data_IF_346440948145
#
_entry.id   IF_346440948145
#
_cell.length_a   1.000
_cell.length_b   1.000
_cell.length_c   1.000
_cell.angle_alpha   90.00
_cell.angle_beta   90.00
_cell.angle_gamma   90.00
#
_symmetry.space_group_name_H-M   'P 1'
#
loop_
_entity.id
_entity.type
_entity.pdbx_description
1 polymer ?
#
# COMPACT_ATOMS: atom_id res chain seq x y z
N UNK A 1 -3.88 18.52 -13.93
CA UNK A 1 -3.58 17.09 -13.02
C UNK A 1 -3.27 17.72 -11.94
N UNK A 2 -3.90 16.45 -10.54
CA UNK A 2 -2.75 16.60 -9.21
C UNK A 2 -2.24 15.29 -9.02
N UNK A 3 -1.38 15.36 -8.38
CA UNK A 3 -1.13 13.36 -8.20
C UNK A 3 -1.70 12.66 -7.87
N UNK A 4 -1.85 11.00 -8.28
CA UNK A 4 -2.72 10.40 -7.26
C UNK A 4 -3.39 9.90 -6.17
N UNK A 5 -1.17 10.09 -5.30
CA UNK A 5 -2.23 10.17 -3.82
C UNK A 5 -3.04 11.86 -3.24
N UNK A 6 -2.74 12.50 -4.13
CA UNK A 6 -3.88 14.01 -4.01
C UNK A 6 -5.32 13.64 -4.00
N UNK A 7 -5.79 13.03 -4.47
CA UNK A 7 -7.42 12.45 -5.08
C UNK A 7 -8.14 12.61 -4.44
N UNK A 8 -8.93 13.37 -3.77
CA UNK A 8 -9.58 13.63 -2.86
C UNK A 8 -11.03 11.99 -2.68
N UNK A 9 -11.02 11.91 -1.84
CA UNK A 9 -12.45 10.79 -1.04
C UNK A 9 -13.35 10.93 -0.12
N UNK A 10 -14.23 11.91 0.12
CA UNK A 10 -15.04 12.52 1.59
C UNK A 10 -14.38 13.90 1.25
N UNK A 11 -14.14 14.77 0.56
CA UNK A 11 -12.76 15.56 0.66
C UNK A 11 -11.69 15.66 1.88
N UNK A 12 -10.81 14.26 1.77
CA UNK A 12 -9.58 14.57 1.75
C UNK A 12 -8.85 13.83 1.01
N UNK A 13 -7.52 13.52 0.81
CA UNK A 13 -6.70 13.03 0.24
C UNK A 13 -6.42 11.91 0.53
N UNK A 14 -6.24 11.14 -0.47
CA UNK A 14 -5.96 9.44 -0.44
C UNK A 14 -4.80 9.38 0.66
N UNK A 15 -3.83 9.53 0.22
CA UNK A 15 -2.97 9.94 1.15
C UNK A 15 -3.03 10.40 3.05
N UNK A 16 -4.37 11.09 2.88
CA UNK A 16 -4.42 11.60 4.30
C UNK A 16 -5.23 10.80 4.89
N UNK A 17 -5.95 9.53 4.03
CA UNK A 17 -6.70 8.45 5.00
C UNK A 17 -5.91 7.46 5.12
N UNK A 18 -4.71 7.29 4.26
CA UNK A 18 -3.54 6.63 4.61
C UNK A 18 -2.75 6.92 5.99
N UNK A 19 -2.46 8.15 6.07
CA UNK A 19 -0.90 8.61 6.86
C UNK A 19 -2.71 8.35 8.44
N UNK A 20 -3.65 9.27 8.26
CA UNK A 20 -4.74 8.75 9.26
C UNK A 20 -4.86 7.17 9.98
N UNK A 21 -5.17 6.17 9.01
CA UNK A 21 -5.08 5.22 9.37
C UNK A 21 -3.72 4.19 10.42
N UNK A 22 -2.15 4.81 9.61
CA UNK A 22 -1.30 4.58 10.74
C UNK A 22 -1.30 5.20 11.69
N UNK A 23 -1.75 6.88 12.11
CA UNK A 23 -1.92 7.27 13.35
C UNK A 23 -2.81 7.03 14.13
N UNK A 24 -3.74 6.48 13.68
CA UNK A 24 -4.74 5.86 14.38
C UNK A 24 -4.09 4.60 15.83
N UNK A 25 -3.15 3.98 15.36
CA UNK A 25 -2.21 2.97 15.86
C UNK A 25 -0.98 3.65 16.39
N UNK A 26 -0.83 4.60 16.88
CA UNK A 26 0.38 5.85 17.04
C UNK A 26 1.47 5.77 16.20
N UNK A 27 1.28 5.24 14.85
CA UNK A 27 2.60 5.58 14.09
C UNK A 27 2.17 7.11 13.25
N UNK A 28 2.82 7.95 13.98
CA UNK A 28 3.12 9.63 13.66
C UNK A 28 3.68 10.47 12.74
N UNK A 29 4.86 9.46 12.38
CA UNK A 29 6.35 9.99 11.87
C UNK A 29 6.54 9.09 10.53
N UNK A 30 6.40 10.03 9.63
CA UNK A 30 5.87 9.57 8.19
C UNK A 30 7.28 10.31 7.20
N UNK A 31 7.61 9.13 6.64
CA UNK A 31 8.66 9.72 5.15
C UNK A 31 7.72 9.72 4.09
N UNK A 32 7.19 10.72 3.24
CA UNK A 32 6.89 10.50 1.91
C UNK A 32 7.70 11.04 0.79
N UNK A 33 8.11 10.05 0.13
CA UNK A 33 8.76 9.96 -1.04
C UNK A 33 7.81 10.77 -1.71
N UNK A 34 8.79 11.38 -2.36
CA UNK A 34 7.93 12.56 -3.15
C UNK A 34 9.01 12.23 -4.79
N UNK A 35 8.06 12.42 -5.57
CA UNK A 35 8.56 12.86 -6.85
C UNK A 35 7.25 13.80 -7.70
N UNK A 36 7.21 13.44 -8.99
CA UNK A 36 6.44 14.23 -9.75
C UNK A 36 5.04 14.87 -9.04
N UNK A 37 4.75 16.14 -9.20
CA UNK A 37 4.02 17.21 -8.31
C UNK A 37 4.54 16.96 -6.76
N UNK A 38 5.34 16.76 -6.48
CA UNK A 38 5.81 16.66 -4.96
C UNK A 38 5.45 17.82 -4.04
N UNK A 39 5.79 19.19 -4.85
CA UNK A 39 5.07 20.72 -3.99
C UNK A 39 3.53 20.27 -3.88
N UNK A 40 2.81 20.05 -4.54
CA UNK A 40 0.97 19.79 -4.10
C UNK A 40 1.15 19.08 -2.96
N UNK A 41 1.53 17.78 -2.67
CA UNK A 41 1.58 17.02 -1.44
C UNK A 41 1.89 17.77 -0.43
N UNK A 42 3.23 18.36 -0.19
CA UNK A 42 4.02 19.06 0.36
C UNK A 42 3.43 20.11 1.11
N UNK A 43 2.49 21.00 0.21
CA UNK A 43 1.85 22.47 -0.01
C UNK A 43 0.46 22.08 1.18
N UNK A 44 -0.43 20.64 0.71
CA UNK A 44 -1.05 20.49 1.32
C UNK A 44 -1.09 19.29 3.14
N UNK A 45 -0.14 19.27 3.16
CA UNK A 45 0.36 18.33 4.56
C UNK A 45 1.04 19.17 5.43
N UNK A 46 1.77 20.33 5.09
CA UNK A 46 2.13 21.43 5.47
C UNK A 46 1.26 22.30 6.34
N UNK A 47 -0.16 22.40 6.23
CA UNK A 47 -0.80 23.22 6.83
C UNK A 47 -1.42 22.19 7.92
N UNK A 48 -1.42 20.97 7.87
CA UNK A 48 -2.32 19.76 9.09
C UNK A 48 -1.84 19.73 10.19
N UNK A 49 -2.53 20.19 11.50
CA UNK A 49 -1.61 20.37 12.83
C UNK A 49 -2.76 19.09 13.35
N UNK A 50 -2.12 17.45 12.90
CA UNK A 50 -2.36 16.89 13.67
C UNK A 50 -1.74 15.97 14.76
N UNK A 51 -0.64 16.94 15.11
CA UNK A 51 0.79 15.88 15.89
C UNK A 51 1.81 15.23 14.95
N UNK A 52 1.07 14.84 13.12
CA UNK A 52 1.56 13.93 12.66
C UNK A 52 3.07 15.03 12.59
N UNK A 53 4.34 13.68 12.60
CA UNK A 53 5.70 14.59 11.74
C UNK A 53 5.62 13.86 10.82
N UNK A 54 5.93 15.44 8.97
CA UNK A 54 5.53 14.49 8.13
C UNK A 54 6.90 14.92 7.81
N UNK A 55 7.63 13.90 7.07
CA UNK A 55 9.20 14.48 6.58
C UNK A 55 9.30 13.95 4.95
N UNK A 56 8.84 15.58 4.05
CA UNK A 56 8.79 15.33 2.73
C UNK A 56 10.59 15.13 1.93
N UNK A 57 10.62 14.05 1.49
CA UNK A 57 12.01 13.62 0.78
C UNK A 57 11.91 13.63 -0.56
N UNK A 58 12.58 14.57 -1.68
CA UNK A 58 12.83 14.54 -2.62
C UNK A 58 13.50 13.26 -3.45
N UNK A 59 13.08 12.05 -3.63
CA UNK A 59 13.54 10.81 -4.25
C UNK A 59 13.51 10.94 -5.35
N UNK A 60 13.40 12.21 -6.65
CA UNK A 60 13.60 12.40 -7.64
C UNK A 60 12.33 11.75 -8.70
N UNK A 61 11.92 11.97 -10.01
CA UNK A 61 11.38 12.28 -10.94
C UNK A 61 11.00 11.00 -11.93
N UNK A 62 12.43 10.34 -12.07
CA UNK A 62 12.51 9.13 -12.79
C UNK A 62 12.77 8.14 -11.76
N UNK A 63 13.08 8.31 -10.41
CA UNK A 63 13.68 7.25 -9.61
C UNK A 63 12.31 6.13 -9.67
N UNK A 64 12.41 5.26 -10.06
CA UNK A 64 11.78 3.68 -9.64
C UNK A 64 11.60 3.67 -8.30
N UNK A 65 10.33 2.72 -7.62
CA UNK A 65 9.67 2.49 -6.60
C UNK A 65 10.29 2.02 -5.72
N UNK A 66 11.89 0.89 -5.89
CA UNK A 66 12.59 0.07 -5.21
C UNK A 66 13.56 1.42 -4.85
N UNK A 67 13.79 2.15 -5.92
CA UNK A 67 15.13 3.28 -5.78
C UNK A 67 14.62 4.35 -4.86
N UNK A 68 13.09 4.64 -5.06
CA UNK A 68 12.48 5.86 -3.90
C UNK A 68 12.75 5.33 -2.48
N UNK A 69 12.53 3.91 -2.08
CA UNK A 69 12.26 3.17 -0.90
C UNK A 69 14.03 3.28 -0.55
N UNK A 70 14.58 2.85 -1.64
CA UNK A 70 16.31 3.21 -1.19
C UNK A 70 16.90 4.40 -0.48
N UNK A 71 16.13 5.32 -1.19
CA UNK A 71 16.98 6.82 -0.40
C UNK A 71 16.12 7.21 0.18
N UNK A 72 15.04 6.49 1.07
CA UNK A 72 14.35 6.92 2.11
C UNK A 72 15.81 5.87 3.59
N UNK A 73 16.12 5.25 3.47
CA UNK A 73 16.70 3.96 4.48
C UNK A 73 17.98 5.02 5.17
N UNK A 74 18.50 6.03 4.83
CA UNK A 74 19.34 7.08 5.11
C UNK A 74 18.56 7.69 5.89
N UNK A 75 17.24 7.91 6.04
CA UNK A 75 16.31 8.67 7.35
C UNK A 75 15.71 7.89 8.20
N UNK A 76 15.12 6.48 7.73
CA UNK A 76 14.96 5.41 8.48
C UNK A 76 16.13 5.09 9.48
N UNK A 77 17.34 4.88 9.26
CA UNK A 77 18.31 4.00 9.74
C UNK A 77 18.51 2.49 9.47
N UNK A 78 18.73 2.22 10.90
CA UNK A 78 18.60 0.26 11.34
C UNK A 78 17.16 0.01 12.02
N UNK A 79 16.10 1.10 11.72
CA UNK A 79 14.67 0.39 12.50
C UNK A 79 13.76 -0.20 11.62
N UNK A 80 13.21 -1.15 12.00
CA UNK A 80 11.81 -1.71 11.32
C UNK A 80 11.07 -0.59 11.22
N UNK A 81 10.60 -0.54 9.87
CA UNK A 81 9.47 0.40 9.27
C UNK A 81 8.28 -0.51 8.16
N UNK A 82 7.24 0.67 7.99
CA UNK A 82 6.19 0.28 7.56
C UNK A 82 5.95 1.09 6.55
N UNK A 83 6.15 0.61 5.04
CA UNK A 83 5.74 1.01 3.53
C UNK A 83 4.46 0.56 3.43
N UNK A 84 3.76 1.72 2.57
CA UNK A 84 2.68 1.76 1.97
C UNK A 84 2.68 2.49 0.12
N UNK A 85 1.90 2.16 -0.09
CA UNK A 85 1.51 2.87 -1.41
C UNK A 85 0.40 4.19 -1.44
N UNK A 86 0.78 5.17 -2.23
CA UNK A 86 0.06 6.18 -2.03
C UNK A 86 -1.59 6.05 -2.79
N UNK A 87 -2.01 4.85 -2.65
CA UNK A 87 -3.63 4.69 -3.70
C UNK A 87 -4.42 3.87 -3.42
N UNK A 88 -3.89 3.20 -1.52
CA UNK A 88 -4.90 2.08 -1.44
C UNK A 88 -5.15 2.35 0.02
N UNK A 89 -6.58 1.87 0.17
CA UNK A 89 -7.64 1.93 1.47
C UNK A 89 -7.70 0.73 1.89
N UNK A 90 -7.53 0.20 3.41
CA UNK A 90 -8.04 -0.83 3.76
C UNK A 90 -8.31 -0.32 5.36
N UNK A 91 -8.77 -1.16 6.45
CA UNK A 91 -9.37 -1.41 7.83
C UNK A 91 -8.25 -2.44 8.19
N UNK A 92 -7.14 -2.67 7.52
CA UNK A 92 -6.31 -3.29 8.26
C UNK A 92 -5.97 -2.82 9.79
N UNK A 93 -5.72 -4.26 10.63
CA UNK A 93 -4.94 -4.02 11.57
C UNK A 93 -3.49 -3.74 12.11
N UNK A 94 -3.07 -2.47 11.96
CA UNK A 94 -1.61 -2.20 12.32
C UNK A 94 -0.72 -3.30 13.42
N UNK A 95 -1.15 -3.29 14.15
CA UNK A 95 -0.75 -4.32 15.58
C UNK A 95 -0.77 -5.52 15.48
N UNK A 96 -1.64 -6.23 14.26
CA UNK A 96 -1.74 -7.45 14.34
C UNK A 96 -1.00 -7.89 13.44
N UNK A 97 -1.02 -6.88 11.84
CA UNK A 97 -0.19 -6.93 10.93
C UNK A 97 1.69 -6.86 11.86
N UNK A 98 2.06 -5.73 12.78
CA UNK A 98 3.17 -6.10 13.12
C UNK A 98 3.67 -7.50 13.78
N UNK A 99 2.51 -7.77 14.62
CA UNK A 99 2.65 -9.09 15.45
C UNK A 99 3.03 -10.33 15.06
N UNK A 100 2.16 -10.15 14.03
CA UNK A 100 2.61 -11.49 12.44
C UNK A 100 4.08 -11.48 11.93
N UNK A 101 4.58 -10.13 12.24
CA UNK A 101 5.93 -10.11 11.48
C UNK A 101 7.13 -10.36 11.93
N UNK A 102 7.36 -10.04 13.86
CA UNK A 102 7.83 -10.46 14.80
C UNK A 102 8.08 -11.90 15.21
N UNK A 103 6.52 -12.31 14.79
CA UNK A 103 6.71 -13.29 14.99
C UNK A 103 7.27 -14.66 14.01
N UNK A 104 7.14 -14.06 12.74
CA UNK A 104 8.02 -14.62 12.16
C UNK A 104 9.65 -14.51 12.03
N UNK A 105 9.93 -13.10 12.38
CA UNK A 105 11.28 -12.78 12.51
C UNK A 105 12.23 -12.51 11.02
N UNK A 106 11.34 -12.01 9.42
CA UNK A 106 11.65 -12.40 8.67
C UNK A 106 11.82 -10.84 7.88
N UNK A 107 12.44 -10.85 6.79
CA UNK A 107 12.89 -9.60 6.46
C UNK A 107 11.52 -8.58 6.02
N UNK A 108 10.33 -9.06 5.49
CA UNK A 108 9.46 -8.61 4.59
C UNK A 108 8.14 -9.25 4.92
N UNK A 109 7.36 -8.74 5.53
CA UNK A 109 6.07 -8.99 5.59
C UNK A 109 4.97 -8.02 4.40
N UNK A 110 4.54 -8.56 3.86
CA UNK A 110 3.30 -7.70 2.60
C UNK A 110 1.99 -8.13 3.05
N UNK A 111 0.81 -7.13 3.21
CA UNK A 111 -0.34 -7.44 3.50
C UNK A 111 -1.29 -7.96 2.26
N UNK A 112 -1.84 -9.74 2.01
CA UNK A 112 -2.03 -10.09 0.86
C UNK A 112 -3.32 -9.62 1.10
N UNK A 113 -4.02 -9.47 -0.21
CA UNK A 113 -5.78 -9.24 0.11
C UNK A 113 -6.05 -9.81 -0.91
N UNK A 114 -7.23 -10.10 -1.25
CA UNK A 114 -8.57 -10.31 -2.38
C UNK A 114 -9.14 -9.13 -3.14
N UNK A 115 -8.28 -8.63 -4.36
CA UNK A 115 -9.04 -7.51 -5.01
C UNK A 115 -10.90 -8.08 -5.21
N UNK A 116 -11.70 -7.04 -5.09
CA UNK A 116 -13.18 -6.86 -5.76
C UNK A 116 -13.29 -7.41 -6.99
N UNK A 117 -14.16 -8.24 -6.90
CA UNK A 117 -14.19 -8.84 -8.38
C UNK A 117 -14.87 -8.13 -9.43
N UNK A 118 -13.77 -8.14 -10.58
CA UNK A 118 -13.85 -6.85 -12.01
C UNK A 118 -15.66 -7.34 -12.87
N UNK A 119 -15.13 -8.87 -13.06
CA UNK A 119 -15.34 -9.37 -14.01
C UNK A 119 -16.71 -10.78 -13.38
N UNK A 120 -17.39 -11.34 -14.06
CA UNK A 120 -18.20 -12.72 -13.74
C UNK A 120 -16.90 -13.71 -14.10
N UNK A 121 -16.76 -14.77 -13.38
CA UNK A 121 -15.95 -15.85 -13.60
C UNK A 121 -16.58 -17.29 -14.07
N UNK A 122 -16.40 -17.58 -14.80
CA UNK A 122 -16.87 -18.28 -15.95
C UNK A 122 -15.97 -19.77 -15.79
N UNK A 123 -16.35 -21.26 -15.45
CA UNK A 123 -15.78 -22.37 -15.85
C UNK A 123 -15.65 -22.91 -17.00
N UNK A 124 -15.25 -23.50 -18.16
CA UNK A 124 -15.37 -24.02 -19.33
C UNK A 124 -14.97 -25.46 -19.01
N UNK A 125 -15.38 -26.19 -19.70
CA UNK A 125 -15.38 -27.86 -19.93
C UNK A 125 -15.67 -28.41 -21.61
N UNK A 126 -14.17 -27.95 -22.44
CA UNK A 126 -14.38 -28.70 -23.69
C UNK A 126 -14.58 -26.57 -24.07
N UNK A 127 -15.94 -26.76 -24.62
CA UNK A 127 -16.88 -25.39 -25.30
C UNK A 127 -17.46 -24.76 -24.58
N UNK A 128 -17.97 -26.25 -23.81
CA UNK A 128 -19.37 -26.04 -22.90
C UNK A 128 -19.08 -24.73 -21.27
N UNK A 129 -19.64 -23.84 -21.08
CA UNK A 129 -19.40 -23.12 -20.03
C UNK A 129 -20.42 -23.80 -18.42
N UNK A 130 -19.86 -24.32 -17.99
CA UNK A 130 -20.00 -25.41 -16.73
C UNK A 130 -20.31 -24.74 -15.48
N UNK A 131 -20.31 -23.00 -15.01
CA UNK A 131 -20.28 -22.77 -14.49
C UNK A 131 -20.15 -21.09 -14.51
N UNK A 132 -21.05 -20.23 -14.27
CA UNK A 132 -21.17 -18.71 -14.45
C UNK A 132 -21.20 -18.28 -12.75
N UNK A 133 -20.44 -17.22 -12.06
CA UNK A 133 -20.32 -16.39 -11.27
C UNK A 133 -20.00 -15.09 -11.19
N UNK A 134 -21.13 -14.28 -11.16
CA UNK A 134 -21.28 -13.12 -11.32
C UNK A 134 -20.40 -12.63 -9.97
N UNK A 135 -19.21 -11.61 -9.99
CA UNK A 135 -18.71 -11.09 -9.34
C UNK A 135 -18.05 -11.65 -7.80
N UNK A 136 -17.64 -12.76 -8.14
CA UNK A 136 -17.44 -14.13 -6.73
C UNK A 136 -15.58 -13.54 -6.74
N UNK A 137 -15.79 -12.88 -5.01
CA UNK A 137 -14.43 -12.75 -4.64
C UNK A 137 -13.28 -14.06 -4.60
N UNK A 138 -14.14 -15.41 -4.24
CA UNK A 138 -13.89 -16.46 -3.80
C UNK A 138 -12.51 -17.20 -4.92
N UNK A 139 -12.69 -16.83 -6.02
CA UNK A 139 -12.40 -17.43 -6.95
C UNK A 139 -10.48 -16.76 -7.18
N UNK A 140 -10.55 -15.83 -6.76
CA UNK A 140 -9.12 -14.66 -6.73
C UNK A 140 -8.35 -15.14 -5.94
N UNK A 141 -7.22 -15.06 -7.21
CA UNK A 141 -6.29 -15.30 -6.29
C UNK A 141 -5.71 -14.28 -5.05
N UNK A 142 -4.82 -14.52 -3.90
CA UNK A 142 -3.96 -12.97 -3.39
C UNK A 142 -3.18 -12.33 -4.09
N UNK A 143 -3.76 -10.98 -3.51
CA UNK A 143 -2.35 -10.21 -4.47
C UNK A 143 -1.82 -9.22 -3.50
N UNK A 144 -0.67 -9.06 -3.32
CA UNK A 144 0.11 -7.65 -3.23
C UNK A 144 -1.31 -6.28 -2.49
N UNK A 145 -1.56 -6.25 -1.62
CA UNK A 145 -2.07 -5.35 -0.60
C UNK A 145 -1.12 -3.85 -0.25
N UNK A 146 -0.06 -3.98 -0.69
CA UNK A 146 0.62 -2.95 0.12
C UNK A 146 0.70 -2.67 1.53
N UNK A 147 1.13 -2.06 2.55
CA UNK A 147 1.00 -2.01 3.47
C UNK A 147 2.34 -3.25 4.11
N UNK A 148 3.30 -3.14 3.57
CA UNK A 148 4.51 -4.23 4.34
C UNK A 148 5.18 -3.26 5.21
N UNK A 149 5.48 -4.78 5.98
CA UNK A 149 6.94 -4.32 7.25
C UNK A 149 8.60 -4.82 6.53
N UNK A 150 8.90 -4.00 6.89
CA UNK A 150 10.70 -4.14 5.89
C UNK A 150 11.28 -3.72 7.02
N UNK A 151 12.40 -4.97 7.32
CA UNK A 151 13.94 -5.17 8.32
C UNK A 151 14.84 -4.09 7.27
N UNK A 152 15.16 -3.41 7.97
CA UNK A 152 16.84 -2.74 7.78
C UNK A 152 17.57 -3.76 6.57
N UNK A 153 17.84 -4.43 6.97
CA UNK A 153 18.57 -5.46 6.11
C UNK A 153 18.12 -6.13 4.58
N UNK A 154 16.63 -5.52 4.42
CA UNK A 154 15.90 -5.60 3.59
C UNK A 154 16.33 -4.28 2.43
N UNK A 155 16.70 -3.60 2.77
CA UNK A 155 17.28 -2.62 2.08
C UNK A 155 18.55 -3.06 1.46
N UNK A 156 19.45 -4.00 1.34
CA UNK A 156 20.59 -4.64 0.38
C UNK A 156 20.30 -5.13 -0.71
N UNK A 157 18.75 -5.62 -0.91
CA UNK A 157 18.50 -6.30 -1.79
C UNK A 157 17.82 -5.11 -3.22
N UNK A 158 18.10 -3.98 -2.48
CA UNK A 158 17.15 -2.55 -3.58
C UNK A 158 18.95 -2.20 -4.30
N UNK A 159 19.07 -2.34 -5.56
CA UNK A 159 20.12 -1.94 -6.17
C UNK A 159 19.89 -0.38 -7.14
N UNK A 160 20.14 0.44 -6.39
CA UNK A 160 19.77 1.33 -7.17
C UNK A 160 18.81 2.59 -7.74
N UNK A 161 18.63 3.73 -8.21
CA UNK A 161 17.39 3.87 -8.78
C UNK A 161 16.66 3.48 -9.54
N UNK A 162 16.84 2.94 -10.32
CA UNK A 162 16.30 1.97 -12.24
C UNK A 162 15.61 0.88 -10.62
N UNK A 163 15.74 0.10 -9.59
CA UNK A 163 14.93 -0.97 -9.05
C UNK A 163 13.76 -0.68 -8.85
N UNK A 164 12.84 -1.57 -9.58
CA UNK A 164 11.51 -1.72 -8.74
C UNK A 164 11.40 -2.51 -7.25
N UNK A 165 10.57 -2.20 -6.79
CA UNK A 165 10.26 -2.61 -5.10
C UNK A 165 9.47 -4.62 -5.49
N UNK A 166 8.89 -4.34 -6.67
CA UNK A 166 8.37 -5.29 -6.72
C UNK A 166 8.67 -6.43 -7.82
N UNK A 167 10.17 -6.19 -8.27
CA UNK A 167 10.60 -7.30 -8.91
C UNK A 167 11.75 -7.69 -8.03
N UNK A 168 13.21 -7.78 -8.78
CA UNK A 168 14.36 -8.02 -8.16
C UNK A 168 14.85 -8.30 -6.92
N UNK A 169 14.14 -7.10 -5.88
CA UNK A 169 14.37 -7.12 -3.98
C UNK A 169 13.06 -8.41 -3.42
N UNK A 170 11.45 -8.51 -4.06
CA UNK A 170 10.97 -8.66 -3.46
C UNK A 170 11.20 -10.22 -3.98
N UNK A 171 11.66 -10.17 -5.20
CA UNK A 171 12.11 -11.95 -5.74
C UNK A 171 12.74 -12.19 -4.84
N UNK A 172 14.26 -11.56 -5.02
CA UNK A 172 15.15 -11.97 -4.22
C UNK A 172 14.96 -12.28 -2.54
N UNK A 173 13.83 -11.72 -1.80
CA UNK A 173 13.72 -11.79 -0.10
C UNK A 173 12.60 -13.69 -0.41
N UNK A 174 12.08 -13.59 -1.12
CA UNK A 174 10.96 -14.70 -1.60
C UNK A 174 11.91 -16.28 -1.81
N UNK A 175 13.11 -15.81 -2.49
CA UNK A 175 13.80 -16.67 -2.91
C UNK A 175 15.28 -17.29 -1.74
N UNK A 176 15.30 -16.25 -0.85
CA UNK A 176 16.00 -16.32 0.54
C UNK A 176 15.04 -17.11 1.52
N UNK A 177 13.99 -17.35 1.40
CA UNK A 177 12.81 -17.12 2.22
C UNK A 177 12.80 -16.24 4.08
N UNK A 178 12.66 -15.26 2.56
CA UNK A 178 12.28 -13.93 3.95
C UNK A 178 11.26 -13.11 3.56
N UNK A 179 10.27 -13.21 2.77
CA UNK A 179 9.06 -12.89 2.47
C UNK A 179 7.90 -13.47 2.85
N UNK A 180 7.16 -12.90 3.90
CA UNK A 180 6.06 -13.34 4.55
C UNK A 180 4.85 -12.47 4.29
N UNK A 181 3.37 -13.27 3.84
CA UNK A 181 2.18 -12.57 3.57
C UNK A 181 1.32 -12.92 4.95
N UNK A 182 0.65 -11.64 5.41
CA UNK A 182 -0.55 -11.51 6.43
C UNK A 182 -1.34 -11.30 5.59
N UNK A 183 -2.26 -12.37 5.93
CA UNK A 183 -4.01 -12.59 5.09
C UNK A 183 -4.79 -11.50 5.66
N UNK A 184 -4.59 -10.75 5.05
CA UNK A 184 -6.18 -9.54 5.37
C UNK A 184 -7.25 -10.14 4.62
N UNK A 185 -8.38 -10.44 5.29
CA UNK A 185 -9.83 -10.62 4.82
C UNK A 185 -10.91 -9.51 5.07
N UNK A 186 -10.21 -8.52 5.57
CA UNK A 186 -11.67 -6.85 5.63
C UNK A 186 -11.21 -6.03 4.48
N UNK A 187 -12.15 -5.23 4.44
CA UNK A 187 -11.98 -4.03 3.26
C UNK A 187 -10.64 -3.80 3.26
N UNK A 188 -9.86 -3.57 1.61
CA UNK A 188 -8.92 -2.84 0.86
C UNK A 188 -9.40 -2.78 -0.55
N UNK A 189 -9.39 -1.34 -1.11
CA UNK A 189 -9.94 -1.07 -2.40
C UNK A 189 -8.23 -0.21 -2.70
N UNK A 190 -7.77 -0.21 -3.75
CA UNK A 190 -6.90 0.56 -4.37
C UNK A 190 -7.68 1.62 -5.70
N UNK A 191 -7.09 2.88 -6.12
CA UNK A 191 -7.69 3.48 -7.01
C UNK A 191 -6.72 3.68 -8.26
N UNK A 192 -7.33 3.27 -8.97
CA UNK A 192 -6.32 3.27 -10.17
C UNK A 192 -7.05 3.99 -11.75
N UNK A 193 -8.58 4.09 -11.28
CA UNK A 193 -9.32 4.37 -12.28
C UNK A 193 -10.44 5.56 -11.75
N UNK A 194 -10.82 6.17 -12.70
CA UNK A 194 -12.19 7.20 -12.26
C UNK A 194 -13.23 6.25 -11.34
N UNK A 195 -13.52 4.88 -12.05
CA UNK A 195 -14.70 4.27 -11.46
C UNK A 195 -14.12 4.18 -9.78
N UNK A 196 -12.75 3.75 -9.91
CA UNK A 196 -12.70 3.37 -8.63
C UNK A 196 -12.60 4.15 -7.49
N UNK A 197 -12.37 5.58 -7.66
CA UNK A 197 -12.50 6.98 -7.50
C UNK A 197 -14.30 7.09 -6.60
N UNK A 198 -15.28 6.86 -7.92
CA UNK A 198 -16.21 6.81 -7.67
C UNK A 198 -17.18 6.34 -7.05
N UNK A 199 -16.37 4.82 -6.41
CA UNK A 199 -16.84 3.81 -6.09
C UNK A 199 -16.44 4.09 -4.44
N UNK A 200 -15.11 3.89 -4.24
CA UNK A 200 -14.47 4.51 -2.92
C UNK A 200 -15.30 6.19 -2.29
N UNK A 201 -15.83 6.95 -3.30
CA UNK A 201 -16.85 8.00 -2.49
C UNK A 201 -18.21 7.37 -2.21
N UNK A 202 -18.44 6.00 -3.13
CA UNK A 202 -20.03 5.77 -2.41
C UNK A 202 -19.65 5.04 -0.84
N UNK A 203 -18.78 4.36 -1.12
CA UNK A 203 -18.15 3.76 0.32
C UNK A 203 -17.98 4.42 1.13
N UNK A 204 -17.44 5.35 1.37
CA UNK A 204 -17.26 6.45 2.11
C UNK A 204 -18.78 6.96 2.97
N UNK A 205 -19.64 7.62 1.84
CA UNK A 205 -20.95 8.25 2.40
C UNK A 205 -21.68 6.52 3.35
N UNK A 206 -21.12 5.31 3.02
CA UNK A 206 -21.87 4.31 3.75
C UNK A 206 -21.33 4.26 5.17
N UNK A 207 -20.03 4.47 5.09
CA UNK A 207 -19.58 4.71 6.58
C UNK A 207 -17.91 4.64 6.49
N UNK A 208 -17.30 4.75 5.36
CA UNK A 208 -15.76 4.43 5.28
C UNK A 208 -14.63 3.73 6.33
N UNK A 209 -14.92 2.34 5.71
CA UNK A 209 -14.61 1.11 6.52
C UNK A 209 -12.98 1.10 7.05
N UNK A 210 -12.14 2.16 6.29
CA UNK A 210 -10.63 2.45 6.49
C UNK A 210 -10.49 3.43 7.89
N UNK A 211 -11.79 4.52 7.95
CA UNK A 211 -11.90 5.28 9.20
C UNK A 211 -12.05 4.48 10.83
N UNK A 212 -12.81 3.35 10.93
CA UNK A 212 -13.26 2.39 11.76
C UNK A 212 -11.50 1.62 12.67
#
# INVERSE_FOLDING_TARGET
TIPKPMIEIGGKPMLWHIMNLYARYNHKNFYVALGYKGEVIKKYFSKISKGWNVNFIDTGQKTMTGGRVKRLQKFIGDETCMLTYGDGLANINLDSLLDFHKRHGKLVTVTAVRPPARFGAIQIKGDKVTSFKEKSHLEEGWINGGFFIIEPKFFSFIDGDDAYLEREPLEQAVSEGEFFAYKHNGFWQCMDTKRDKDNLEEIYLKGAPWEK
#
